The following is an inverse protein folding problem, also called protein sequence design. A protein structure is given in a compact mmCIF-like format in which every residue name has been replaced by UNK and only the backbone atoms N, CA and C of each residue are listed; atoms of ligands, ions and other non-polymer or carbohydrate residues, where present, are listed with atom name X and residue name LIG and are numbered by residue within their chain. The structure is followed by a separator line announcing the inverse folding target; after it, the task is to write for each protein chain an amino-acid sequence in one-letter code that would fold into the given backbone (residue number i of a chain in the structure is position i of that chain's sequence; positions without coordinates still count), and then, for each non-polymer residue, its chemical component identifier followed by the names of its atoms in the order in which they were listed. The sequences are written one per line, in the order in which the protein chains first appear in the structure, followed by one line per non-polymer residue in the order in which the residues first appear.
data_IF_167998397329
#
_entry.id   IF_167998397329
#
_cell.length_a   1.000
_cell.length_b   1.000
_cell.length_c   1.000
_cell.angle_alpha   90.00
_cell.angle_beta   90.00
_cell.angle_gamma   90.00
#
_symmetry.space_group_name_H-M   'P 1'
#
loop_
_entity.id
_entity.type
_entity.pdbx_description
1 polymer ?
#
# COMPACT_ATOMS: atom_id res chain seq x y z
N UNK A 1 23.59 -14.62 -7.86
CA UNK A 1 22.01 -14.99 -7.11
C UNK A 1 21.46 -13.43 -6.82
N UNK A 2 20.53 -13.10 -7.96
CA UNK A 2 20.16 -11.43 -8.74
C UNK A 2 19.00 -11.31 -7.76
N UNK A 3 19.06 -10.66 -6.11
CA UNK A 3 17.82 -10.16 -5.64
C UNK A 3 17.35 -9.25 -6.78
N UNK A 4 17.32 -8.70 -8.18
CA UNK A 4 16.74 -7.84 -8.80
C UNK A 4 15.05 -8.83 -9.17
N UNK A 5 14.92 -9.73 -8.67
CA UNK A 5 13.74 -10.23 -9.66
C UNK A 5 12.24 -10.26 -8.44
N UNK A 6 12.24 -9.86 -7.27
CA UNK A 6 10.93 -10.11 -6.77
C UNK A 6 10.47 -8.35 -5.83
N UNK A 7 11.13 -7.42 -6.44
CA UNK A 7 10.80 -6.06 -6.11
C UNK A 7 10.76 -5.17 -7.61
N UNK A 8 9.71 -4.76 -7.99
CA UNK A 8 9.00 -4.28 -9.08
C UNK A 8 10.07 -2.55 -9.36
N UNK A 9 10.03 -2.20 -8.12
CA UNK A 9 10.65 -0.81 -8.00
C UNK A 9 12.38 -0.42 -7.63
N UNK A 10 12.90 0.87 -8.17
CA UNK A 10 13.81 1.23 -7.69
C UNK A 10 13.43 1.92 -6.50
N UNK A 11 14.41 1.99 -5.08
CA UNK A 11 13.98 2.15 -4.03
C UNK A 11 13.87 3.88 -3.64
N UNK A 12 13.13 4.36 -3.04
CA UNK A 12 13.35 5.86 -3.02
C UNK A 12 14.34 6.27 -2.14
N UNK A 13 15.17 7.36 -2.99
CA UNK A 13 14.72 8.42 -3.43
C UNK A 13 14.78 8.94 -5.05
N UNK A 14 14.85 7.26 -5.52
CA UNK A 14 14.51 7.35 -6.90
C UNK A 14 13.57 7.53 -7.48
N UNK A 15 13.45 8.54 -8.22
CA UNK A 15 11.88 8.75 -8.75
C UNK A 15 11.44 7.85 -9.29
N UNK A 16 9.70 7.77 -9.15
CA UNK A 16 9.13 6.45 -8.96
C UNK A 16 8.95 5.80 -7.88
N UNK A 17 10.64 5.91 -7.10
CA UNK A 17 10.32 4.90 -6.41
C UNK A 17 9.53 4.67 -4.76
N UNK A 18 9.00 3.61 -4.14
CA UNK A 18 8.10 3.71 -3.08
C UNK A 18 8.98 4.09 -1.76
N UNK A 19 7.69 5.12 -1.38
CA UNK A 19 8.20 5.93 0.04
C UNK A 19 7.35 4.80 1.20
N UNK A 20 7.52 4.56 2.43
CA UNK A 20 6.73 4.09 3.15
C UNK A 20 5.77 4.64 4.05
N UNK A 21 4.43 4.41 3.78
CA UNK A 21 3.25 5.13 4.12
C UNK A 21 2.79 4.46 5.71
N UNK A 22 2.86 3.01 5.61
CA UNK A 22 2.19 2.36 6.28
C UNK A 22 2.11 0.60 6.42
N UNK A 23 1.59 -0.32 7.85
CA UNK A 23 1.98 -1.32 7.60
C UNK A 23 0.69 -1.95 8.36
N UNK A 24 0.08 -2.84 7.49
CA UNK A 24 -1.39 -3.53 8.37
C UNK A 24 -0.66 -4.57 9.32
N UNK A 25 -1.76 -5.21 10.03
CA UNK A 25 -1.46 -5.95 11.00
C UNK A 25 -1.04 -7.57 10.76
N UNK A 26 -1.32 -7.73 9.42
CA UNK A 26 -0.81 -9.07 8.99
C UNK A 26 0.78 -8.66 8.14
N UNK A 27 1.16 -7.53 7.96
CA UNK A 27 2.82 -7.33 7.99
C UNK A 27 2.54 -6.70 6.47
N UNK A 28 0.93 -7.02 5.81
CA UNK A 28 1.30 -6.21 4.06
C UNK A 28 1.98 -4.65 4.08
N UNK A 29 2.37 -4.33 3.40
CA UNK A 29 2.81 -2.71 3.15
C UNK A 29 2.40 -2.51 2.32
N UNK A 30 2.26 -0.70 2.92
CA UNK A 30 1.44 0.63 2.21
C UNK A 30 2.91 1.60 1.63
N UNK A 31 2.44 2.06 0.76
CA UNK A 31 3.96 2.90 0.10
C UNK A 31 2.71 3.90 -0.73
N UNK A 32 3.80 5.01 -0.53
CA UNK A 32 3.54 6.09 -1.79
C UNK A 32 4.30 6.04 -3.23
N UNK A 33 3.88 5.89 -4.18
CA UNK A 33 4.64 6.13 -5.60
C UNK A 33 5.20 7.23 -5.62
N UNK A 34 5.77 7.53 -5.08
CA UNK A 34 6.93 9.10 -5.48
C UNK A 34 6.80 9.25 -6.92
N UNK A 35 6.29 10.44 -7.61
CA UNK A 35 6.07 11.03 -9.02
C UNK A 35 6.42 13.14 -8.21
N UNK A 36 6.93 13.21 -9.28
CA UNK A 36 7.34 14.89 -9.22
C UNK A 36 6.79 15.60 -8.00
N UNK A 37 5.49 16.35 -8.02
CA UNK A 37 4.57 16.86 -6.83
C UNK A 37 4.09 16.02 -5.95
N UNK A 38 4.15 15.77 -4.48
CA UNK A 38 3.05 15.05 -3.44
C UNK A 38 1.88 14.71 -3.79
N UNK A 39 1.21 16.20 -4.55
CA UNK A 39 -0.47 15.69 -5.46
C UNK A 39 -0.30 14.33 -6.17
N UNK A 40 0.81 14.18 -6.92
CA UNK A 40 0.53 13.65 -8.29
C UNK A 40 1.01 12.00 -7.23
N UNK A 41 1.36 11.54 -5.67
CA UNK A 41 1.62 10.12 -5.19
C UNK A 41 0.61 8.76 -5.46
N UNK A 42 0.74 8.30 -5.96
CA UNK A 42 0.05 7.21 -5.72
C UNK A 42 0.07 5.98 -5.29
N UNK A 43 -0.85 4.93 -4.90
CA UNK A 43 -0.99 4.09 -3.92
C UNK A 43 -0.25 2.28 -4.10
N UNK A 44 1.05 1.83 -3.70
CA UNK A 44 1.24 0.51 -3.71
C UNK A 44 1.48 -0.09 -2.70
N UNK A 45 0.74 -1.19 -2.62
CA UNK A 45 0.61 -2.44 -1.90
C UNK A 45 1.65 -3.29 -2.07
N UNK A 46 2.18 -3.66 -1.32
CA UNK A 46 2.54 -5.26 -0.91
C UNK A 46 2.47 -6.28 -0.05
N UNK A 47 1.92 -7.32 -0.52
CA UNK A 47 2.32 -8.48 0.79
C UNK A 47 3.87 -8.47 1.03
N UNK A 48 3.36 -9.64 2.48
CA UNK A 48 4.53 -9.17 3.19
C UNK A 48 5.71 -10.19 2.65
N UNK A 49 5.40 -10.95 1.91
CA UNK A 49 6.87 -11.76 1.04
C UNK A 49 7.16 -11.37 0.27
N UNK A 50 6.74 -10.11 -0.32
CA UNK A 50 7.56 -9.11 -1.47
C UNK A 50 7.92 -10.04 -2.25
N UNK A 51 7.22 -10.72 -2.85
CA UNK A 51 7.49 -11.51 -4.05
C UNK A 51 6.62 -11.27 -5.21
N UNK A 52 6.84 -12.63 -6.11
CA UNK A 52 6.42 -12.18 -7.73
C UNK A 52 4.76 -12.14 -7.11
N UNK A 53 4.09 -11.28 -7.61
CA UNK A 53 2.77 -11.23 -7.92
C UNK A 53 1.97 -10.56 -6.49
N UNK A 54 2.96 -10.16 -5.33
CA UNK A 54 3.29 -9.81 -4.08
C UNK A 54 2.48 -7.81 -4.24
N UNK A 55 3.03 -7.50 -5.62
CA UNK A 55 2.95 -5.87 -5.56
C UNK A 55 1.25 -5.70 -6.56
N UNK A 56 0.60 -4.76 -5.87
CA UNK A 56 -0.13 -4.01 -6.61
C UNK A 56 -0.32 -2.49 -6.78
N UNK A 57 -0.91 -2.03 -7.40
CA UNK A 57 -0.90 -0.28 -7.56
C UNK A 57 -2.00 0.26 -7.77
N UNK A 58 -2.81 1.19 -6.80
CA UNK A 58 -3.60 1.85 -7.01
C UNK A 58 -3.43 3.25 -7.51
N UNK A 59 -4.21 3.55 -8.46
CA UNK A 59 -3.95 4.65 -9.17
C UNK A 59 -4.97 5.68 -8.39
N UNK A 60 -5.07 6.46 -7.44
CA UNK A 60 -5.30 7.41 -6.57
C UNK A 60 -4.54 7.67 -5.58
N UNK A 61 -5.76 8.79 -4.63
CA UNK A 61 -4.57 9.19 -3.39
C UNK A 61 -4.69 8.26 -2.48
N UNK A 62 -3.93 8.90 -1.37
CA UNK A 62 -4.14 7.86 -0.28
C UNK A 62 -5.44 7.88 0.35
N UNK A 63 -6.23 9.43 0.06
CA UNK A 63 -7.23 9.15 0.64
C UNK A 63 -8.23 8.97 0.13
N UNK A 64 -8.42 8.25 -1.47
CA UNK A 64 -9.53 7.73 -1.73
C UNK A 64 -9.22 5.96 -1.99
N UNK A 65 -7.97 5.88 -1.68
CA UNK A 65 -7.93 4.59 -1.34
C UNK A 65 -8.41 4.17 -0.11
N UNK A 66 -8.31 4.81 1.12
CA UNK A 66 -8.56 4.31 2.25
C UNK A 66 -10.13 4.99 2.27
N UNK A 67 -10.78 5.85 1.43
CA UNK A 67 -12.09 5.74 1.68
C UNK A 67 -12.90 4.34 0.79
N UNK A 68 -12.28 4.55 -0.24
CA UNK A 68 -12.67 3.40 -1.30
C UNK A 68 -13.10 2.01 -0.20
N UNK A 69 -11.95 1.58 0.22
CA UNK A 69 -11.83 0.43 1.30
C UNK A 69 -12.67 0.76 2.18
N UNK A 70 -13.10 1.94 2.95
CA UNK A 70 -13.81 1.84 4.06
C UNK A 70 -15.48 2.13 3.50
N UNK A 71 -15.58 1.99 2.47
CA UNK A 71 -16.67 2.06 1.31
C UNK A 71 -17.19 0.96 0.76
N UNK A 72 -16.15 0.14 0.69
CA UNK A 72 -16.19 -1.43 0.26
C UNK A 72 -16.49 -1.15 -1.30
N UNK A 73 -16.20 0.12 -1.95
CA UNK A 73 -16.23 0.48 -3.29
C UNK A 73 -15.02 -0.04 -4.21
N UNK A 74 -13.94 -0.30 -3.26
CA UNK A 74 -12.77 -0.78 -3.70
C UNK A 74 -12.38 -2.33 -3.25
N UNK A 75 -12.27 -3.09 -3.35
CA UNK A 75 -11.14 -4.25 -3.17
C UNK A 75 -9.70 -4.09 -3.44
N UNK A 76 -8.62 -4.55 -2.92
CA UNK A 76 -7.42 -4.49 -2.68
C UNK A 76 -7.12 -5.75 -2.93
N UNK A 77 -6.10 -6.27 -4.08
CA UNK A 77 -6.23 -8.10 -4.30
C UNK A 77 -5.02 -8.84 -3.35
N UNK A 78 -3.75 -7.29 -2.79
CA UNK A 78 -2.96 -7.88 -2.00
C UNK A 78 -3.41 -8.32 -0.15
N UNK A 79 -4.26 -7.51 0.00
CA UNK A 79 -4.89 -7.75 1.49
C UNK A 79 -6.17 -8.67 1.44
N UNK A 80 -6.72 -8.62 2.37
CA UNK A 80 -7.33 -9.88 2.81
C UNK A 80 -9.07 -9.29 2.02
N UNK A 81 -9.87 -10.76 1.25
CA UNK A 81 -10.79 -9.99 0.24
C UNK A 81 -11.74 -9.17 1.33
N UNK A 82 -12.30 -9.81 2.75
CA UNK A 82 -12.82 -9.38 3.70
C UNK A 82 -12.49 -8.17 4.27
N UNK A 83 -11.54 -7.58 3.84
CA UNK A 83 -10.93 -6.21 4.47
C UNK A 83 -11.99 -4.91 4.44
N UNK A 84 -12.28 -4.45 4.63
CA UNK A 84 -12.17 -3.88 6.45
C UNK A 84 -13.51 -4.93 6.21
N UNK A 85 -12.74 -5.96 7.98
CA UNK A 85 -14.25 -6.71 8.39
C UNK A 85 -15.75 -5.81 8.52
N UNK A 86 -16.93 -5.77 7.82
CA UNK A 86 -18.50 -5.22 8.45
C UNK A 86 -18.54 -4.55 9.02
N UNK A 87 -17.84 -4.29 10.81
CA UNK A 87 -17.70 -3.76 11.92
C UNK A 87 -16.66 -3.57 12.57
N UNK A 88 -15.50 -3.20 11.16
CA UNK A 88 -14.04 -2.26 11.48
C UNK A 88 -14.46 -1.00 12.26
N UNK A 89 -13.75 -0.85 13.59
CA UNK A 89 -13.27 0.35 13.86
C UNK A 89 -12.36 1.08 14.19
N UNK A 90 -12.90 2.22 13.84
CA UNK A 90 -11.06 3.05 14.06
C UNK A 90 -10.90 3.68 15.82
N UNK A 91 -9.59 2.80 15.76
CA UNK A 91 -9.07 3.09 16.77
C UNK A 91 -7.53 4.16 16.89
N UNK A 92 -7.34 5.04 17.65
CA UNK A 92 -6.26 6.12 17.78
C UNK A 92 -5.34 5.34 19.11
N UNK A 93 -4.65 4.47 18.58
CA UNK A 93 -3.91 3.80 19.86
C UNK A 93 -2.40 5.31 20.15
N UNK A 94 -2.18 5.49 21.29
CA UNK A 94 -1.62 6.71 21.37
C UNK A 94 -0.65 6.19 21.11
N UNK A 95 0.49 6.97 20.85
CA UNK A 95 2.42 6.46 21.15
C UNK A 95 2.23 6.37 22.53
N UNK A 96 3.60 5.43 22.70
CA UNK A 96 3.96 5.27 24.06
C UNK A 96 4.33 6.09 24.43
#
# INVERSE_FOLDING_TARGET
MSFRLLVPFLLYPVEGGPFSSGVADNSDHLFWRTKDDPEAWTVVVAAHSYGKGAWWEFTGSMTDFITGLMTRELTCPVLDPDFPLPNATIEQNPLP
#
